data_IF_885041672889
#
_entry.id   IF_885041672889
#
_cell.length_a   1.000
_cell.length_b   1.000
_cell.length_c   1.000
_cell.angle_alpha   90.00
_cell.angle_beta   90.00
_cell.angle_gamma   90.00
#
_symmetry.space_group_name_H-M   'P 1'
#
loop_
_entity.id
_entity.type
_entity.pdbx_description
1 polymer ?
#
# COMPACT_ATOMS: atom_id res chain seq x y z
N UNK A 1 4.77 -6.03 -0.31
CA UNK A 1 3.86 -5.27 -1.36
C UNK A 1 2.32 -5.82 -1.24
N UNK A 2 1.95 -4.85 -1.73
CA UNK A 2 0.08 -5.23 -1.82
C UNK A 2 -0.33 -5.97 -3.16
N UNK A 3 -0.59 -7.17 -3.14
CA UNK A 3 -1.51 -7.93 -3.88
C UNK A 3 -1.79 -7.24 -4.76
N UNK A 4 -1.52 -6.79 -6.31
CA UNK A 4 -2.81 -6.18 -6.92
C UNK A 4 -3.96 -6.83 -6.74
N UNK A 5 -5.07 -6.99 -7.62
CA UNK A 5 -6.31 -7.65 -7.89
C UNK A 5 -5.74 -8.47 -9.28
N UNK A 6 -6.10 -9.79 -9.56
CA UNK A 6 -6.13 -10.32 -10.31
C UNK A 6 -6.75 -9.92 -11.48
N UNK A 7 -6.59 -9.73 -12.51
CA UNK A 7 -7.15 -8.88 -13.89
C UNK A 7 -8.01 -9.82 -14.12
N UNK A 8 -8.19 -11.16 -13.85
CA UNK A 8 -9.25 -11.96 -13.94
C UNK A 8 -10.46 -12.00 -13.10
N UNK A 9 -10.89 -11.76 -11.73
CA UNK A 9 -11.04 -11.37 -11.11
C UNK A 9 -12.07 -9.95 -11.66
N UNK A 10 -11.06 -9.10 -11.91
CA UNK A 10 -12.01 -7.67 -12.24
C UNK A 10 -12.85 -7.85 -13.30
N UNK A 11 -12.11 -8.78 -14.77
CA UNK A 11 -12.98 -8.95 -15.81
C UNK A 11 -13.91 -9.76 -15.47
N UNK A 12 -14.50 -10.67 -14.62
CA UNK A 12 -15.41 -11.29 -13.99
C UNK A 12 -16.40 -10.48 -13.49
N UNK A 13 -15.57 -9.73 -13.00
CA UNK A 13 -16.77 -8.77 -11.93
C UNK A 13 -17.82 -7.63 -13.24
N UNK A 14 -16.72 -6.95 -13.75
CA UNK A 14 -17.15 -6.63 -15.20
C UNK A 14 -18.57 -7.26 -16.37
N UNK A 15 -17.88 -8.30 -15.92
CA UNK A 15 -19.05 -9.16 -16.73
C UNK A 15 -20.23 -9.40 -16.41
N UNK A 16 -20.32 -9.29 -14.79
CA UNK A 16 -21.31 -9.67 -14.26
C UNK A 16 -22.28 -7.96 -14.20
N UNK A 17 -21.43 -6.70 -13.98
CA UNK A 17 -22.25 -5.67 -14.28
C UNK A 17 -22.56 -5.79 -15.48
N UNK A 18 -22.17 -6.09 -16.48
CA UNK A 18 -22.55 -5.65 -17.56
C UNK A 18 -24.12 -6.88 -17.96
N UNK A 19 -24.16 -7.77 -17.39
CA UNK A 19 -25.32 -8.80 -17.56
C UNK A 19 -26.42 -8.37 -16.82
N UNK A 20 -26.27 -7.84 -15.33
CA UNK A 20 -26.99 -6.86 -14.41
C UNK A 20 -27.42 -5.46 -15.32
N UNK A 21 -26.77 -4.82 -16.14
CA UNK A 21 -27.60 -3.62 -16.90
C UNK A 21 -28.61 -3.92 -17.79
N UNK A 22 -27.97 -5.33 -18.60
CA UNK A 22 -29.06 -5.65 -20.02
C UNK A 22 -30.13 -6.48 -19.31
N UNK A 23 -30.17 -6.87 -18.13
CA UNK A 23 -31.48 -7.65 -17.76
C UNK A 23 -32.15 -6.80 -16.50
N UNK A 24 -32.18 -5.44 -16.30
CA UNK A 24 -32.08 -4.41 -15.16
C UNK A 24 -33.94 -4.73 -15.17
N UNK A 25 -34.29 -4.24 -16.32
CA UNK A 25 -35.54 -3.78 -16.35
C UNK A 25 -36.54 -4.74 -16.89
N UNK A 26 -35.79 -5.99 -17.68
CA UNK A 26 -36.78 -7.42 -17.77
C UNK A 26 -36.98 -7.51 -16.23
N UNK A 27 -36.16 -7.77 -15.42
CA UNK A 27 -36.27 -8.27 -14.14
C UNK A 27 -36.98 -7.34 -13.28
N UNK A 28 -37.06 -6.04 -13.35
CA UNK A 28 -37.90 -5.26 -13.21
C UNK A 28 -39.80 -5.28 -13.27
N UNK A 29 -39.92 -5.24 -14.30
CA UNK A 29 -40.96 -6.03 -15.05
C UNK A 29 -41.38 -7.49 -14.54
N UNK A 30 -40.52 -8.74 -14.75
CA UNK A 30 -41.00 -9.30 -13.92
C UNK A 30 -41.40 -9.94 -12.71
N UNK A 31 -40.72 -8.94 -11.77
CA UNK A 31 -41.15 -8.73 -10.39
C UNK A 31 -42.48 -8.39 -10.14
N UNK A 32 -42.21 -7.05 -10.98
CA UNK A 32 -43.58 -6.14 -10.97
C UNK A 32 -45.09 -6.81 -10.97
N UNK A 33 -45.21 -8.20 -12.15
CA UNK A 33 -45.91 -9.11 -12.81
C UNK A 33 -46.34 -9.98 -12.10
N UNK A 34 -45.19 -10.48 -10.86
CA UNK A 34 -45.49 -11.66 -9.85
C UNK A 34 -45.29 -12.88 -11.01
N UNK A 35 -44.80 -13.15 -12.32
CA UNK A 35 -44.07 -14.17 -12.65
C UNK A 35 -43.35 -14.64 -11.94
N UNK A 36 -43.00 -15.84 -11.44
CA UNK A 36 -41.90 -16.45 -10.62
C UNK A 36 -40.93 -17.47 -11.64
N UNK A 37 -41.95 -18.29 -11.72
CA UNK A 37 -41.38 -19.06 -13.02
C UNK A 37 -40.46 -18.46 -14.03
N UNK A 38 -41.15 -17.07 -15.03
CA UNK A 38 -40.29 -16.73 -16.24
C UNK A 38 -39.04 -15.98 -15.13
N UNK A 39 -38.92 -15.53 -13.82
CA UNK A 39 -37.84 -14.54 -13.13
C UNK A 39 -37.04 -16.26 -13.02
N UNK A 40 -37.50 -17.21 -12.87
CA UNK A 40 -36.17 -18.32 -12.91
C UNK A 40 -35.40 -18.74 -13.76
N UNK A 41 -35.95 -18.36 -14.70
CA UNK A 41 -35.57 -19.18 -16.20
C UNK A 41 -34.62 -17.96 -16.77
N UNK A 42 -34.44 -16.96 -16.13
CA UNK A 42 -32.97 -15.98 -16.34
C UNK A 42 -31.54 -15.81 -15.55
N UNK A 43 -30.70 -15.56 -16.58
CA UNK A 43 -29.44 -16.12 -16.31
C UNK A 43 -29.64 -15.69 -14.69
N UNK A 44 -28.49 -16.95 -13.80
CA UNK A 44 -28.38 -16.76 -12.61
C UNK A 44 -27.71 -15.71 -11.92
N UNK A 45 -26.72 -14.81 -12.75
CA UNK A 45 -25.34 -14.14 -12.69
C UNK A 45 -26.30 -12.28 -13.02
N UNK A 46 -27.59 -12.22 -13.17
CA UNK A 46 -27.87 -11.46 -14.09
C UNK A 46 -28.77 -10.51 -13.12
N UNK A 47 -28.48 -11.14 -11.70
CA UNK A 47 -29.25 -10.52 -10.49
C UNK A 47 -28.47 -9.46 -10.45
N UNK A 48 -28.90 -8.45 -9.65
CA UNK A 48 -28.29 -7.09 -8.51
C UNK A 48 -27.77 -7.61 -7.37
N UNK A 49 -28.65 -8.61 -6.70
CA UNK A 49 -28.24 -9.28 -5.30
C UNK A 49 -26.60 -9.79 -5.57
N UNK A 50 -26.19 -10.48 -6.89
CA UNK A 50 -25.44 -11.15 -7.18
C UNK A 50 -24.04 -10.63 -6.55
N UNK A 51 -24.29 -9.08 -7.19
CA UNK A 51 -22.78 -8.05 -7.33
C UNK A 51 -22.40 -8.14 -5.92
N UNK A 52 -21.61 -7.64 -6.03
CA UNK A 52 -20.62 -7.73 -4.69
C UNK A 52 -19.89 -6.30 -5.21
N UNK A 53 -19.77 -5.37 -4.12
CA UNK A 53 -18.92 -4.44 -4.50
C UNK A 53 -17.08 -5.05 -3.79
N UNK A 54 -16.20 -4.79 -4.87
CA UNK A 54 -14.82 -5.10 -4.87
C UNK A 54 -13.97 -4.05 -4.40
N UNK A 55 -13.03 -4.02 -3.79
CA UNK A 55 -11.87 -3.45 -3.62
C UNK A 55 -10.89 -2.92 -4.72
N UNK A 56 -10.75 -1.77 -5.22
CA UNK A 56 -10.47 -1.24 -6.43
C UNK A 56 -8.78 -1.93 -6.51
N UNK A 57 -8.05 -2.17 -5.14
CA UNK A 57 -6.39 -1.86 -5.40
C UNK A 57 -6.42 -3.96 -5.48
N UNK A 58 -7.41 -4.49 -4.41
CA UNK A 58 -7.13 -5.44 -4.12
C UNK A 58 -7.79 -6.59 -4.36
N UNK A 59 -9.21 -6.40 -4.72
CA UNK A 59 -10.54 -7.15 -5.44
C UNK A 59 -10.85 -7.94 -4.31
N UNK A 60 -10.21 -7.50 -3.27
CA UNK A 60 -11.17 -7.91 -1.91
C UNK A 60 -12.52 -8.08 -2.24
N UNK A 61 -13.18 -8.83 -1.96
CA UNK A 61 -15.21 -8.65 -2.14
C UNK A 61 -15.68 -8.60 -0.55
N UNK A 62 -14.98 -8.24 0.63
CA UNK A 62 -15.66 -8.35 1.88
C UNK A 62 -14.49 -6.61 2.42
N UNK A 63 -15.73 -6.47 3.30
CA UNK A 63 -14.92 -5.16 3.74
C UNK A 63 -15.18 -4.45 3.66
N UNK A 64 -16.08 -4.13 2.39
CA UNK A 64 -15.38 -2.88 1.31
C UNK A 64 -16.51 -1.62 2.11
N UNK A 65 -15.20 -0.63 2.18
CA UNK A 65 -15.68 0.77 2.55
C UNK A 65 -16.02 1.74 1.43
N UNK A 66 -17.33 1.60 1.01
CA UNK A 66 -17.97 2.52 0.05
C UNK A 66 -17.46 4.19 -0.10
N UNK A 67 -17.13 4.71 1.27
CA UNK A 67 -16.56 5.80 0.95
C UNK A 67 -14.93 6.47 -0.23
N UNK A 68 -14.47 5.07 0.28
CA UNK A 68 -12.91 5.25 -0.15
C UNK A 68 -12.61 4.42 -1.00
N UNK A 69 -13.91 3.54 -1.35
CA UNK A 69 -13.82 2.20 -2.60
C UNK A 69 -12.87 1.23 -2.45
N UNK A 70 -12.22 1.28 -1.62
CA UNK A 70 -11.34 -0.01 -0.92
C UNK A 70 -11.86 -0.47 0.69
N UNK A 71 -11.09 -1.95 0.28
CA UNK A 71 -11.21 -2.72 1.41
C UNK A 71 -10.33 -1.80 2.46
N UNK A 72 -11.07 -2.32 4.06
CA UNK A 72 -11.11 -2.12 5.67
C UNK A 72 -9.24 -2.59 6.21
N UNK A 73 -8.84 -3.33 5.17
CA UNK A 73 -7.47 -4.08 5.69
C UNK A 73 -6.45 -2.87 4.56
N UNK A 74 -7.16 -2.99 3.33
CA UNK A 74 -6.20 -1.77 2.39
C UNK A 74 -5.95 -0.42 2.87
N UNK A 75 -7.00 -0.37 3.63
CA UNK A 75 -7.48 0.98 4.26
C UNK A 75 -6.63 0.97 5.36
N UNK A 76 -6.51 0.12 6.25
CA UNK A 76 -5.53 0.07 7.26
C UNK A 76 -4.60 0.46 7.34
N UNK A 77 -3.76 -0.61 6.18
CA UNK A 77 -2.18 -0.61 5.35
C UNK A 77 -1.66 0.52 4.86
N UNK A 78 -2.85 1.09 3.99
CA UNK A 78 -2.55 2.85 3.71
C UNK A 78 -2.56 3.53 4.62
N UNK A 79 -3.49 3.89 5.91
CA UNK A 79 -3.23 4.53 6.80
C UNK A 79 -2.21 4.41 7.67
N UNK A 80 -1.52 3.17 8.09
CA UNK A 80 -0.35 2.50 8.72
C UNK A 80 1.04 2.96 7.98
N UNK A 81 0.94 3.07 6.57
CA UNK A 81 2.34 2.93 5.86
C UNK A 81 3.17 4.96 6.45
N UNK A 82 3.76 4.50 7.21
CA UNK A 82 4.30 5.77 7.95
C UNK A 82 6.21 5.49 6.96
N UNK A 83 6.13 6.83 6.45
CA UNK A 83 7.06 6.66 5.83
C UNK A 83 8.51 6.73 5.94
N UNK A 84 8.58 7.45 7.65
CA UNK A 84 10.03 7.56 8.06
C UNK A 84 10.07 5.94 8.62
N UNK A 85 9.14 5.07 9.06
CA UNK A 85 9.02 3.44 9.54
C UNK A 85 9.83 3.19 8.27
N UNK A 86 9.46 3.64 7.10
CA UNK A 86 9.64 2.45 6.32
C UNK A 86 11.34 2.78 5.99
N UNK A 87 11.99 4.12 6.28
CA UNK A 87 12.96 4.62 5.89
C UNK A 87 13.88 3.63 6.53
N UNK A 88 13.82 4.05 8.41
CA UNK A 88 14.50 3.56 9.08
C UNK A 88 14.78 1.86 8.96
N UNK A 89 13.57 1.27 8.14
CA UNK A 89 13.25 -0.37 7.99
C UNK A 89 14.33 -0.64 7.38
N UNK A 90 14.67 -0.26 5.71
CA UNK A 90 15.33 -0.33 5.00
C UNK A 90 16.65 -0.25 5.07
N UNK A 91 16.85 0.94 5.74
CA UNK A 91 18.73 0.46 6.44
C UNK A 91 18.70 -0.52 7.29
N UNK A 92 18.10 -0.81 8.19
CA UNK A 92 18.11 -1.95 8.94
C UNK A 92 18.29 -3.11 8.56
N UNK A 93 17.47 -3.63 7.45
CA UNK A 93 17.20 -4.43 6.55
C UNK A 93 18.71 -4.63 5.49
N UNK A 94 19.02 -3.65 5.10
CA UNK A 94 20.47 -3.81 4.31
C UNK A 94 21.65 -3.45 5.25
N UNK A 95 21.35 -3.29 6.80
CA UNK A 95 22.69 -3.67 7.36
C UNK A 95 22.52 -5.19 7.56
N UNK A 96 21.64 -6.09 7.98
CA UNK A 96 21.58 -7.18 8.11
C UNK A 96 22.13 -7.79 7.39
N UNK A 97 21.61 -7.38 6.00
CA UNK A 97 22.16 -8.18 5.07
C UNK A 97 23.65 -7.69 4.20
N UNK A 98 24.52 -6.82 4.80
CA UNK A 98 25.47 -6.12 4.81
C UNK A 98 26.04 -5.53 3.07
N UNK A 99 24.17 -4.96 2.98
CA UNK A 99 24.48 -3.92 1.46
C UNK A 99 25.58 -3.20 2.10
N UNK A 100 26.29 -2.91 0.85
CA UNK A 100 27.05 -1.05 0.96
C UNK A 100 26.42 -0.28 0.73
N UNK A 101 25.13 -0.29 -0.43
CA UNK A 101 24.48 0.96 -0.65
C UNK A 101 22.78 0.62 -0.14
N UNK A 102 21.98 1.76 -0.15
CA UNK A 102 20.79 1.80 0.11
C UNK A 102 19.81 2.57 -0.68
N UNK A 103 18.83 2.30 -1.21
CA UNK A 103 18.36 2.65 -2.10
C UNK A 103 16.84 3.00 -1.24
N UNK A 104 16.52 4.69 -1.26
CA UNK A 104 15.21 5.29 -0.72
C UNK A 104 14.58 5.91 -1.32
N UNK A 105 12.95 5.81 -1.43
CA UNK A 105 12.19 7.01 -2.15
C UNK A 105 12.46 8.04 -1.03
N UNK A 106 12.97 9.30 -1.88
CA UNK A 106 12.81 10.94 -1.24
C UNK A 106 11.72 11.39 -0.85
N UNK A 107 12.07 12.11 0.17
CA UNK A 107 10.58 13.18 0.23
C UNK A 107 11.65 13.91 1.34
N UNK A 108 11.35 15.60 1.90
CA UNK A 108 11.97 16.03 2.51
C UNK A 108 12.45 16.35 3.81
N UNK A 109 11.40 15.36 4.35
CA UNK A 109 11.98 14.87 5.74
C UNK A 109 12.80 13.54 5.38
N UNK A 110 12.87 12.70 5.10
CA UNK A 110 13.82 11.93 4.68
C UNK A 110 15.46 12.54 4.29
N UNK A 111 15.11 13.48 3.24
CA UNK A 111 16.76 14.24 3.04
C UNK A 111 17.36 14.89 4.23
N UNK A 112 16.50 15.58 5.02
CA UNK A 112 16.92 15.75 6.19
C UNK A 112 17.22 14.91 7.35
N UNK A 113 17.01 13.93 7.66
CA UNK A 113 17.36 12.43 8.22
C UNK A 113 18.68 12.09 7.66
N UNK A 114 18.91 12.43 6.43
CA UNK A 114 20.00 11.82 5.74
C UNK A 114 21.25 12.72 6.00
N UNK A 115 20.86 14.10 6.20
CA UNK A 115 21.72 15.21 6.34
C UNK A 115 22.51 15.03 8.11
N UNK A 116 21.49 14.78 8.89
CA UNK A 116 21.52 14.31 9.87
C UNK A 116 22.78 13.51 10.55
N UNK A 117 22.23 12.36 9.85
CA UNK A 117 23.18 10.80 9.92
C UNK A 117 24.38 11.48 9.36
N UNK A 118 24.28 11.87 8.17
CA UNK A 118 25.81 12.19 8.00
C UNK A 118 26.69 13.10 8.68
N UNK A 119 26.18 14.17 8.97
CA UNK A 119 26.74 14.91 10.48
C UNK A 119 26.98 14.45 11.53
N UNK A 120 26.23 13.62 12.25
CA UNK A 120 26.64 12.66 12.99
C UNK A 120 27.90 11.29 13.11
N UNK A 121 28.02 10.85 11.87
CA UNK A 121 28.68 10.06 11.57
C UNK A 121 28.72 8.68 11.26
N UNK A 122 27.13 8.61 11.39
CA UNK A 122 26.45 7.00 11.00
C UNK A 122 26.31 6.79 9.54
N UNK A 123 26.80 7.32 8.49
CA UNK A 123 26.28 6.81 7.22
C UNK A 123 27.82 7.64 6.51
N UNK A 124 28.92 7.11 5.53
CA UNK A 124 29.77 7.43 5.09
C UNK A 124 29.55 8.55 4.11
N UNK A 125 28.35 8.14 2.79
CA UNK A 125 28.03 9.27 2.34
C UNK A 125 27.03 8.78 1.41
N UNK A 126 25.95 10.03 0.80
CA UNK A 126 24.45 10.22 0.32
C UNK A 126 24.75 10.69 -0.92
N UNK A 127 24.03 10.00 -2.23
CA UNK A 127 23.31 10.87 -2.99
C UNK A 127 22.73 10.81 -3.18
N UNK A 128 21.87 12.75 -4.09
CA UNK A 128 20.90 12.73 -4.31
C UNK A 128 20.30 12.26 -5.74
N UNK A 129 19.22 11.64 -6.33
CA UNK A 129 18.92 11.46 -7.46
C UNK A 129 17.71 11.54 -7.89
N UNK A 130 16.90 12.97 -8.72
CA UNK A 130 15.74 13.48 -8.38
C UNK A 130 15.02 12.63 -10.06
N UNK A 131 16.03 11.57 -10.51
CA UNK A 131 14.92 10.54 -11.09
C UNK A 131 14.94 9.24 -10.62
N UNK A 132 13.97 9.05 -10.13
CA UNK A 132 13.23 7.71 -9.57
C UNK A 132 11.37 7.56 -9.30
N UNK A 133 11.57 5.89 -8.97
CA UNK A 133 10.15 5.67 -8.64
C UNK A 133 8.84 6.65 -8.94
N UNK A 134 8.00 6.68 -10.14
CA UNK A 134 7.19 7.39 -10.41
C UNK A 134 7.06 8.77 -10.13
N UNK A 135 8.06 9.55 -10.29
CA UNK A 135 8.42 10.78 -10.66
C UNK A 135 8.69 11.17 -9.17
N UNK A 136 9.21 10.75 -7.93
CA UNK A 136 9.59 10.94 -6.79
C UNK A 136 11.06 10.97 -6.89
N UNK A 137 12.23 11.59 -6.42
CA UNK A 137 13.49 11.28 -6.62
C UNK A 137 13.74 10.03 -5.92
N UNK A 138 15.34 9.55 -5.81
CA UNK A 138 15.64 8.37 -4.93
C UNK A 138 16.67 9.08 -3.75
N UNK A 139 17.14 8.15 -2.73
CA UNK A 139 18.34 8.40 -1.47
C UNK A 139 18.96 7.24 -1.77
N UNK A 140 20.47 7.56 -2.58
CA UNK A 140 21.08 6.58 -2.45
C UNK A 140 22.12 6.43 -1.08
N UNK A 141 22.04 5.34 -0.25
CA UNK A 141 22.57 5.82 0.97
C UNK A 141 24.23 4.78 0.94
N UNK A 142 25.53 5.34 1.35
CA UNK A 142 26.42 4.05 1.47
C UNK A 142 26.71 3.85 3.21
N UNK A 143 26.66 2.61 3.17
CA UNK A 143 26.27 2.19 5.15
C UNK A 143 27.91 2.19 5.19
N UNK A 144 28.90 2.38 6.41
CA UNK A 144 29.30 2.61 7.50
C UNK A 144 29.16 1.42 7.84
N UNK A 145 30.19 0.33 7.83
CA UNK A 145 31.21 -0.46 8.57
C UNK A 145 32.48 -0.67 8.66
N UNK A 146 33.01 -1.09 9.99
CA UNK A 146 34.55 -0.79 10.61
C UNK A 146 34.96 -2.30 9.81
N UNK A 147 35.82 -1.49 9.61
CA UNK A 147 36.96 -2.35 8.61
C UNK A 147 37.64 -3.58 9.54
N UNK A 148 37.55 -3.76 10.76
CA UNK A 148 38.41 -5.02 11.03
C UNK A 148 36.97 -5.83 12.04
N UNK A 149 35.99 -5.55 12.64
CA UNK A 149 34.44 -6.45 13.05
C UNK A 149 34.08 -6.84 11.88
N UNK A 150 33.74 -5.79 10.69
CA UNK A 150 32.97 -6.12 9.84
C UNK A 150 31.36 -5.91 10.38
N UNK A 151 31.48 -5.06 11.40
CA UNK A 151 30.10 -5.11 11.91
C UNK A 151 29.40 -3.28 11.13
N UNK A 152 28.61 -3.12 11.46
CA UNK A 152 27.34 -1.86 10.98
C UNK A 152 27.82 -0.89 12.13
N UNK A 153 28.26 0.25 11.67
CA UNK A 153 28.08 1.55 12.47
C UNK A 153 27.12 1.89 13.73
N UNK A 154 25.81 1.56 12.69
CA UNK A 154 24.92 1.42 13.61
C UNK A 154 24.21 -0.03 14.14
N UNK A 155 24.01 0.39 15.34
CA UNK A 155 23.72 -0.76 16.27
C UNK A 155 22.40 -0.92 16.19
N UNK A 156 21.34 -0.20 16.51
CA UNK A 156 20.02 -0.25 16.67
C UNK A 156 19.58 1.11 16.32
N UNK A 157 18.17 0.95 15.13
CA UNK A 157 17.50 1.84 14.98
C UNK A 157 16.16 1.98 15.16
N UNK A 158 15.58 2.63 15.98
CA UNK A 158 14.31 2.41 16.78
C UNK A 158 13.52 3.88 16.15
N UNK A 159 12.37 3.60 16.38
CA UNK A 159 11.13 4.86 15.65
C UNK A 159 10.65 5.00 16.86
N UNK A 160 10.55 6.32 18.22
CA UNK A 160 9.78 6.49 19.17
C UNK A 160 8.49 7.08 18.60
N UNK A 161 8.04 7.86 18.04
CA UNK A 161 6.69 8.47 17.52
C UNK A 161 6.50 7.47 16.60
N UNK A 162 4.81 6.79 16.90
CA UNK A 162 4.39 6.23 15.47
C UNK A 162 3.10 6.56 15.40
N UNK A 163 2.41 6.06 14.29
CA UNK A 163 0.88 6.85 13.98
C UNK A 163 -0.12 6.47 15.02
N UNK A 164 0.13 5.17 15.31
CA UNK A 164 -0.94 4.52 16.33
C UNK A 164 -0.60 5.06 18.11
N UNK A 165 0.76 5.63 17.90
CA UNK A 165 1.01 6.57 19.86
C UNK A 165 2.13 7.43 19.47
N UNK A 166 1.76 8.83 19.80
CA UNK A 166 2.24 10.02 19.46
C UNK A 166 3.10 10.29 20.43
N UNK A 167 3.81 10.23 20.61
CA UNK A 167 5.26 10.99 21.84
C UNK A 167 5.15 12.29 21.55
N UNK A 168 5.07 13.13 22.50
CA UNK A 168 5.56 14.78 22.67
C UNK A 168 6.47 14.77 23.67
N UNK A 169 7.44 15.55 23.46
CA UNK A 169 8.31 15.85 24.34
C UNK A 169 8.17 17.39 24.32
N UNK A 170 8.32 17.97 26.03
CA UNK A 170 8.08 19.20 25.96
C UNK A 170 9.53 20.63 25.52
N UNK A 171 9.73 21.98 25.53
CA UNK A 171 10.89 22.19 25.25
C UNK A 171 11.79 22.11 26.63
N UNK A 172 13.25 21.35 25.91
CA UNK A 172 14.37 21.51 26.61
C UNK A 172 14.92 23.31 26.47
#
# INVERSE_FOLDING_TARGET
MAAMAKKSIEARQRKRERLVAQYADKRKALKDAGELTLLDKLPKNSSKVRLRNRCALTGRPRGYIRMFGISRITFRDLASQDPIADYLTRIRNAQAANHRFVEIPASNLKKKITEILYEKGYILKYKFEDEGFGGQGVIKIALKYDAASKTPVIKSLKRVSTPGLRQYSGSQ
#
